data_IF_038492169033
#
_entry.id   IF_038492169033
#
_cell.length_a   1.000
_cell.length_b   1.000
_cell.length_c   1.000
_cell.angle_alpha   90.00
_cell.angle_beta   90.00
_cell.angle_gamma   90.00
#
_symmetry.space_group_name_H-M   'P 1'
#
loop_
_entity.id
_entity.type
_entity.pdbx_description
1 polymer ?
#
# COMPACT_ATOMS: atom_id res chain seq x y z
N UNK A 1 12.44 -8.25 38.47
CA UNK A 1 11.68 -9.21 37.48
C UNK A 1 11.30 -8.59 36.14
N UNK A 2 10.10 -7.41 37.01
CA UNK A 2 9.29 -6.73 36.38
C UNK A 2 9.91 -5.17 35.06
N UNK A 3 11.00 -5.31 35.62
CA UNK A 3 11.85 -4.15 34.09
C UNK A 3 12.89 -5.11 33.14
N UNK A 4 12.37 -6.38 33.49
CA UNK A 4 12.90 -7.23 31.92
C UNK A 4 11.71 -7.46 31.11
N UNK A 5 10.27 -7.82 31.53
CA UNK A 5 9.30 -7.87 31.03
C UNK A 5 9.19 -7.03 29.90
N UNK A 6 9.09 -5.44 30.59
CA UNK A 6 9.11 -4.35 29.97
C UNK A 6 9.64 -4.49 28.58
N UNK A 7 11.01 -4.39 28.42
CA UNK A 7 12.14 -3.59 27.35
C UNK A 7 11.36 -5.04 26.38
N UNK A 8 11.58 -6.39 26.91
CA UNK A 8 10.82 -7.31 25.92
C UNK A 8 9.30 -7.41 25.06
N UNK A 9 8.34 -6.53 25.81
CA UNK A 9 7.53 -6.12 25.56
C UNK A 9 7.22 -4.70 24.55
N UNK A 10 8.36 -3.82 24.68
CA UNK A 10 8.39 -2.74 23.68
C UNK A 10 9.19 -3.23 22.53
N UNK A 11 9.91 -4.71 22.65
CA UNK A 11 10.82 -4.82 21.54
C UNK A 11 9.76 -5.98 20.67
N UNK A 12 8.62 -6.27 21.24
CA UNK A 12 7.49 -7.45 20.25
C UNK A 12 6.35 -5.60 19.59
N UNK A 13 6.22 -4.52 20.34
CA UNK A 13 5.46 -3.84 19.85
C UNK A 13 6.14 -3.38 18.83
N UNK A 14 7.71 -3.31 18.71
CA UNK A 14 8.48 -2.45 17.74
C UNK A 14 7.96 -3.54 16.49
N UNK A 15 7.43 -5.15 16.52
CA UNK A 15 7.23 -5.62 15.33
C UNK A 15 6.36 -5.73 14.74
N UNK A 16 5.71 -5.66 16.01
CA UNK A 16 3.81 -5.42 15.71
C UNK A 16 3.56 -4.01 14.92
N UNK A 17 3.76 -3.10 15.56
CA UNK A 17 4.14 -1.50 14.70
C UNK A 17 4.31 -0.95 13.10
N UNK A 18 5.04 -2.31 12.68
CA UNK A 18 5.60 -2.45 11.13
C UNK A 18 4.49 -3.20 10.54
N UNK A 19 3.10 -3.32 10.44
CA UNK A 19 1.93 -4.19 9.70
C UNK A 19 1.34 -3.12 10.02
N UNK A 20 0.44 -2.57 8.71
CA UNK A 20 -0.65 -2.00 8.82
C UNK A 20 -1.63 -3.41 8.40
N UNK A 21 -3.02 -3.17 9.29
CA UNK A 21 -4.16 -3.82 9.29
C UNK A 21 -4.18 -4.89 8.01
N UNK A 22 -3.66 -5.63 7.61
CA UNK A 22 -3.76 -6.43 6.80
C UNK A 22 -4.19 -7.72 7.39
N UNK A 23 -4.58 -7.97 8.94
CA UNK A 23 -5.13 -9.32 9.44
C UNK A 23 -6.20 -8.81 10.17
N UNK A 24 -7.64 -8.65 9.30
CA UNK A 24 -9.15 -8.49 9.74
C UNK A 24 -10.15 -9.04 8.48
N UNK A 25 -9.49 -10.08 7.99
CA UNK A 25 -11.12 -10.89 7.05
C UNK A 25 -10.07 -12.18 6.96
N UNK A 26 -10.03 -13.01 7.97
CA UNK A 26 -10.59 -14.57 7.38
C UNK A 26 -12.09 -15.17 7.55
N UNK A 27 -12.70 -16.05 6.49
CA UNK A 27 -14.05 -16.15 6.33
C UNK A 27 -14.31 -16.85 4.86
N UNK A 28 -13.85 -18.22 4.87
CA UNK A 28 -14.31 -19.07 4.06
C UNK A 28 -13.79 -19.72 2.41
N UNK A 29 -12.73 -19.69 2.39
CA UNK A 29 -12.78 -21.16 1.70
C UNK A 29 -14.11 -21.85 0.57
N UNK A 30 -14.31 -21.79 -0.19
CA UNK A 30 -15.16 -22.02 -1.30
C UNK A 30 -14.61 -21.93 -2.48
N UNK A 31 -14.35 -22.30 -3.63
CA UNK A 31 -13.63 -24.08 -4.42
C UNK A 31 -13.65 -23.69 -5.43
N UNK A 32 -12.65 -24.41 -6.23
CA UNK A 32 -12.49 -25.36 -7.20
C UNK A 32 -12.57 -24.20 -8.35
N UNK A 33 -11.29 -23.21 -9.35
CA UNK A 33 -11.24 -22.53 -10.16
C UNK A 33 -11.07 -23.94 -11.43
N UNK A 34 -12.21 -23.96 -12.50
CA UNK A 34 -12.05 -25.13 -13.46
C UNK A 34 -10.88 -24.70 -14.42
N UNK A 35 -9.99 -25.27 -14.41
CA UNK A 35 -9.12 -25.00 -15.53
C UNK A 35 -9.78 -25.40 -17.27
N UNK A 36 -10.40 -23.99 -17.96
CA UNK A 36 -10.64 -23.84 -18.82
C UNK A 36 -10.06 -23.55 -20.13
N UNK A 37 -9.60 -24.77 -20.82
CA UNK A 37 -9.10 -24.57 -22.71
C UNK A 37 -8.41 -23.45 -23.46
N UNK A 38 -7.66 -24.03 -24.09
CA UNK A 38 -6.78 -23.76 -25.03
C UNK A 38 -8.01 -24.10 -26.24
N UNK A 39 -8.52 -23.24 -26.73
CA UNK A 39 -9.20 -23.72 -28.19
C UNK A 39 -9.18 -22.53 -29.15
N UNK A 40 -8.95 -22.85 -30.18
CA UNK A 40 -8.20 -22.15 -31.77
C UNK A 40 -9.25 -20.98 -32.03
N UNK A 41 -8.69 -20.08 -32.15
CA UNK A 41 -9.21 -18.54 -33.05
C UNK A 41 -9.18 -19.32 -34.33
N UNK A 42 -10.54 -18.98 -34.90
CA UNK A 42 -11.06 -18.80 -36.21
C UNK A 42 -10.91 -17.94 -36.96
N UNK A 43 -10.53 -18.08 -38.11
CA UNK A 43 -10.13 -16.71 -39.01
C UNK A 43 -11.42 -16.18 -39.79
N UNK A 44 -11.80 -15.01 -39.59
CA UNK A 44 -13.18 -14.61 -39.92
C UNK A 44 -12.71 -13.11 -40.51
N UNK A 45 -12.89 -12.82 -41.38
CA UNK A 45 -12.73 -11.65 -42.19
C UNK A 45 -13.43 -10.14 -41.34
N UNK A 46 -12.80 -9.14 -41.45
CA UNK A 46 -12.97 -7.69 -41.23
C UNK A 46 -14.22 -7.37 -42.20
N UNK A 47 -14.47 -6.40 -41.45
CA UNK A 47 -14.16 -4.74 -42.17
C UNK A 47 -15.11 -4.01 -41.19
N UNK A 48 -14.52 -3.16 -40.08
CA UNK A 48 -14.41 -1.63 -39.55
C UNK A 48 -14.68 -1.87 -38.11
N UNK A 49 -14.47 -2.28 -37.32
CA UNK A 49 -14.37 -2.52 -35.55
C UNK A 49 -12.62 -3.07 -34.98
N UNK A 50 -12.00 -3.65 -36.13
CA UNK A 50 -10.82 -4.19 -35.02
C UNK A 50 -10.11 -2.86 -34.44
N UNK A 51 -9.97 -2.10 -34.83
CA UNK A 51 -8.39 -1.48 -33.79
C UNK A 51 -8.77 -1.22 -32.58
N UNK A 52 -10.06 -1.21 -32.09
CA UNK A 52 -10.51 -0.21 -30.58
C UNK A 52 -10.83 -1.90 -30.10
N UNK A 53 -11.16 -2.96 -30.49
CA UNK A 53 -11.27 -3.95 -29.60
C UNK A 53 -9.95 -4.75 -29.52
N UNK A 54 -9.39 -4.64 -29.94
CA UNK A 54 -7.85 -5.41 -30.27
C UNK A 54 -7.08 -4.65 -28.75
N UNK A 55 -7.06 -2.98 -29.18
CA UNK A 55 -6.54 -2.26 -27.95
C UNK A 55 -6.92 -2.33 -26.57
N UNK A 56 -8.73 -2.58 -26.30
CA UNK A 56 -9.36 -2.82 -25.19
C UNK A 56 -9.04 -4.41 -24.86
N UNK A 57 -8.51 -5.37 -25.60
CA UNK A 57 -7.90 -6.96 -24.97
C UNK A 57 -6.50 -6.81 -24.20
N UNK A 58 -5.60 -6.14 -25.53
CA UNK A 58 -4.33 -5.46 -24.61
C UNK A 58 -4.34 -5.12 -23.56
N UNK A 59 -5.00 -4.39 -23.39
CA UNK A 59 -5.05 -3.61 -22.46
C UNK A 59 -5.65 -4.74 -21.04
N UNK A 60 -6.44 -5.21 -21.18
CA UNK A 60 -7.04 -6.09 -20.02
C UNK A 60 -6.16 -7.00 -20.09
N UNK A 61 -5.75 -7.81 -20.96
CA UNK A 61 -4.65 -8.79 -20.70
C UNK A 61 -3.30 -7.93 -19.80
N UNK A 62 -3.05 -7.26 -20.41
CA UNK A 62 -1.67 -6.14 -19.70
C UNK A 62 -2.28 -5.79 -18.14
N UNK A 63 -3.74 -5.73 -17.91
CA UNK A 63 -3.79 -5.74 -16.34
C UNK A 63 -3.94 -6.87 -15.49
N UNK A 64 -4.41 -7.61 -16.51
CA UNK A 64 -4.30 -9.34 -15.50
C UNK A 64 -2.84 -9.44 -15.48
N UNK A 65 -1.87 -9.50 -16.62
CA UNK A 65 -0.67 -9.96 -15.82
C UNK A 65 -0.10 -8.85 -14.96
N UNK A 66 -0.43 -7.83 -14.75
CA UNK A 66 0.11 -6.87 -13.68
C UNK A 66 -0.76 -7.22 -12.54
N UNK A 67 -1.26 -7.49 -12.44
CA UNK A 67 -2.05 -8.17 -11.29
C UNK A 67 -1.99 -9.61 -10.91
N UNK A 68 -1.21 -10.75 -11.70
CA UNK A 68 -0.59 -11.83 -11.39
C UNK A 68 0.40 -11.07 -11.37
N UNK A 69 1.52 -10.79 -11.63
CA UNK A 69 2.95 -10.09 -11.40
C UNK A 69 2.94 -9.87 -9.81
N UNK A 70 1.52 -8.60 -9.30
CA UNK A 70 1.68 -8.59 -8.74
C UNK A 70 1.30 -9.62 -7.55
N UNK A 71 0.59 -10.68 -7.15
CA UNK A 71 0.49 -11.55 -6.70
C UNK A 71 1.92 -12.28 -6.25
N UNK A 72 2.39 -12.54 -7.57
CA UNK A 72 3.59 -13.21 -7.72
C UNK A 72 4.45 -12.44 -6.19
N UNK A 73 5.14 -11.47 -6.84
CA UNK A 73 5.59 -10.48 -5.79
C UNK A 73 4.92 -10.41 -4.61
N UNK A 74 3.60 -10.79 -4.24
CA UNK A 74 3.07 -10.67 -2.49
C UNK A 74 3.44 -11.76 -2.04
N UNK A 75 2.96 -13.50 -3.05
CA UNK A 75 3.90 -14.39 -2.75
C UNK A 75 5.39 -14.29 -1.74
N UNK A 76 6.49 -14.16 -3.25
CA UNK A 76 7.91 -13.79 -2.75
C UNK A 76 8.20 -12.77 -1.55
N UNK A 77 6.99 -11.57 -1.58
CA UNK A 77 7.45 -11.01 -0.22
C UNK A 77 6.85 -11.55 0.98
N UNK A 78 6.04 -12.38 1.30
CA UNK A 78 5.61 -13.34 2.11
C UNK A 78 6.36 -14.52 2.42
N UNK A 79 7.22 -15.31 1.31
CA UNK A 79 8.08 -16.04 1.53
C UNK A 79 9.07 -15.32 2.27
N UNK A 80 10.29 -14.87 1.65
CA UNK A 80 11.29 -13.32 2.34
C UNK A 80 10.88 -12.99 3.85
N UNK A 81 9.64 -12.96 3.78
CA UNK A 81 9.25 -12.56 5.53
C UNK A 81 9.52 -13.46 6.34
N UNK A 82 8.87 -14.73 6.17
CA UNK A 82 8.65 -15.81 6.75
C UNK A 82 10.39 -16.62 6.88
N UNK A 83 11.63 -16.61 5.94
CA UNK A 83 12.44 -16.91 5.71
C UNK A 83 13.28 -15.88 7.11
N UNK A 84 13.18 -14.87 6.90
CA UNK A 84 13.69 -13.38 7.68
C UNK A 84 13.40 -13.49 9.36
N UNK A 85 11.94 -14.06 9.17
CA UNK A 85 11.36 -14.53 10.67
C UNK A 85 11.77 -15.44 11.24
N UNK A 86 12.35 -16.67 10.32
CA UNK A 86 13.14 -17.70 10.92
C UNK A 86 14.38 -17.69 10.99
N UNK A 87 15.25 -16.85 10.50
CA UNK A 87 16.78 -16.32 10.61
C UNK A 87 16.94 -15.28 12.15
N UNK A 88 15.65 -14.53 12.23
CA UNK A 88 15.70 -13.74 13.64
C UNK A 88 15.38 -14.48 14.96
N UNK A 89 14.90 -15.78 14.85
CA UNK A 89 14.62 -16.56 15.65
C UNK A 89 15.58 -17.54 16.16
N UNK A 90 16.19 -17.88 15.27
CA UNK A 90 17.89 -18.09 15.58
C UNK A 90 19.08 -17.61 15.50
N UNK A 91 19.19 -15.89 14.93
CA UNK A 91 19.49 -15.45 15.85
C UNK A 91 19.14 -14.96 17.36
N UNK A 92 18.11 -14.81 17.86
CA UNK A 92 17.52 -14.57 19.31
C UNK A 92 18.14 -15.60 20.36
N UNK A 93 18.16 -17.22 19.29
CA UNK A 93 18.41 -18.20 20.54
C UNK A 93 19.82 -18.07 20.37
N UNK A 94 21.09 -17.82 19.36
CA UNK A 94 22.34 -17.58 19.39
C UNK A 94 22.82 -16.53 20.49
N UNK A 95 22.05 -15.43 20.49
CA UNK A 95 22.09 -14.14 21.46
C UNK A 95 22.03 -14.95 22.73
N UNK A 96 20.51 -15.87 22.90
CA UNK A 96 20.99 -16.34 24.24
C UNK A 96 21.82 -17.18 25.00
N UNK A 97 22.03 -17.86 23.76
CA UNK A 97 23.47 -18.92 24.38
C UNK A 97 24.24 -18.02 24.47
N UNK A 98 25.20 -16.78 23.84
CA UNK A 98 25.92 -15.98 23.85
C UNK A 98 25.80 -15.33 25.22
N UNK A 99 24.95 -14.91 25.84
CA UNK A 99 24.27 -13.96 26.80
C UNK A 99 24.49 -15.14 28.58
N UNK A 100 23.92 -16.54 28.31
CA UNK A 100 24.20 -17.66 28.88
C UNK A 100 25.41 -17.61 29.22
N UNK A 101 26.69 -18.09 28.17
CA UNK A 101 27.89 -17.54 28.59
C UNK A 101 28.62 -17.29 29.41
N UNK A 102 27.90 -15.05 29.12
CA UNK A 102 28.65 -14.62 29.33
C UNK A 102 28.34 -14.24 30.83
N UNK A 103 27.02 -14.68 31.49
CA UNK A 103 26.87 -14.69 32.56
C UNK A 103 27.82 -16.13 33.48
N UNK A 104 28.01 -16.90 33.03
CA UNK A 104 28.92 -18.27 33.15
C UNK A 104 30.10 -17.48 34.05
N UNK A 105 30.63 -16.66 32.90
CA UNK A 105 32.01 -15.74 33.71
C UNK A 105 31.82 -14.95 34.68
N UNK A 106 32.56 -15.97 35.38
CA UNK A 106 32.79 -14.88 37.16
C UNK A 106 33.40 -13.48 36.60
N UNK A 107 33.05 -12.20 37.12
CA UNK A 107 33.88 -10.89 36.86
C UNK A 107 35.07 -10.42 37.44
N UNK A 108 35.57 -11.37 37.80
CA UNK A 108 36.96 -11.92 38.63
C UNK A 108 38.15 -11.95 37.48
N UNK A 109 37.45 -13.16 36.92
CA UNK A 109 38.77 -14.10 35.95
C UNK A 109 38.99 -13.42 34.64
N UNK A 110 40.02 -12.13 34.83
CA UNK A 110 40.43 -11.65 33.58
C UNK A 110 41.57 -12.62 32.53
N UNK A 111 41.76 -13.93 32.79
CA UNK A 111 42.54 -14.15 32.75
C UNK A 111 42.35 -15.43 31.61
N UNK A 112 40.59 -15.64 31.51
CA UNK A 112 39.94 -16.82 30.50
C UNK A 112 39.44 -15.95 29.25
N UNK A 113 40.51 -16.13 28.13
CA UNK A 113 40.44 -15.49 26.87
C UNK A 113 39.56 -15.52 25.79
N UNK A 114 38.74 -16.72 26.32
CA UNK A 114 37.25 -17.16 26.08
C UNK A 114 35.82 -16.41 26.32
N UNK A 115 36.26 -15.28 27.58
CA UNK A 115 35.20 -15.01 27.72
C UNK A 115 35.16 -13.40 27.48
N UNK A 116 36.60 -13.38 27.41
CA UNK A 116 37.12 -11.57 26.54
C UNK A 116 36.56 -11.53 25.47
N UNK A 117 36.93 -12.50 24.37
CA UNK A 117 36.41 -12.42 22.79
C UNK A 117 35.56 -12.60 22.94
N UNK A 118 34.26 -13.31 23.46
CA UNK A 118 32.83 -13.55 23.88
C UNK A 118 31.92 -11.66 23.79
N UNK A 119 32.90 -11.21 24.83
CA UNK A 119 32.48 -10.00 25.80
C UNK A 119 32.62 -8.84 24.51
N UNK A 120 33.53 -9.16 23.57
CA UNK A 120 34.17 -7.97 22.63
C UNK A 120 33.26 -8.50 21.46
N UNK A 121 33.14 -9.41 20.81
CA UNK A 121 32.25 -10.09 19.66
C UNK A 121 31.09 -9.58 19.67
N UNK A 122 30.36 -9.79 21.10
CA UNK A 122 28.81 -9.09 21.68
C UNK A 122 29.14 -7.87 21.21
N UNK A 123 30.09 -6.92 21.93
CA UNK A 123 29.87 -5.45 21.05
C UNK A 123 29.77 -5.35 19.91
N UNK A 124 30.78 -5.92 19.18
CA UNK A 124 30.88 -5.71 17.68
C UNK A 124 29.75 -6.12 17.31
N UNK A 125 29.03 -7.19 17.36
CA UNK A 125 27.79 -7.55 16.98
C UNK A 125 26.61 -6.24 17.05
N UNK A 126 26.79 -6.06 18.31
CA UNK A 126 25.31 -4.86 18.68
C UNK A 126 25.98 -3.72 18.06
N UNK A 127 27.26 -3.46 17.60
CA UNK A 127 27.19 -1.96 16.62
C UNK A 127 27.63 -2.41 15.62
N UNK A 128 26.99 -3.55 14.93
CA UNK A 128 27.06 -3.66 13.64
C UNK A 128 25.28 -3.70 13.04
N UNK A 129 24.55 -4.07 14.50
CA UNK A 129 23.18 -4.74 14.54
C UNK A 129 22.65 -3.17 14.39
N UNK A 130 23.21 -1.72 14.97
CA UNK A 130 22.69 -0.49 15.29
C UNK A 130 22.82 0.06 13.70
N UNK A 131 24.21 -0.18 13.09
CA UNK A 131 24.67 0.43 11.38
C UNK A 131 23.45 -0.49 10.40
N UNK A 132 23.12 -1.51 10.71
CA UNK A 132 22.31 -2.09 9.74
C UNK A 132 20.74 -1.65 10.21
N UNK A 133 20.19 -1.51 11.05
CA UNK A 133 19.33 -0.83 11.40
C UNK A 133 19.00 0.63 10.84
N UNK A 134 20.21 1.28 11.44
CA UNK A 134 20.31 2.58 10.93
C UNK A 134 20.56 3.13 9.70
N UNK A 135 21.18 1.97 8.66
CA UNK A 135 20.61 1.68 6.76
C UNK A 135 19.46 1.20 6.16
N UNK A 136 18.46 0.83 6.85
CA UNK A 136 17.23 0.33 6.58
C UNK A 136 16.05 1.28 7.05
N UNK A 137 16.53 2.29 8.17
CA UNK A 137 15.48 3.33 8.50
C UNK A 137 15.63 4.75 7.48
N UNK A 138 17.30 4.50 6.83
CA UNK A 138 17.61 5.48 5.84
C UNK A 138 17.07 5.13 4.28
N UNK A 139 16.86 3.72 4.44
CA UNK A 139 16.18 2.65 3.02
C UNK A 139 14.61 3.08 2.80
N UNK A 140 14.06 3.12 3.89
CA UNK A 140 12.86 3.49 3.79
C UNK A 140 12.49 5.16 3.80
N UNK A 141 13.63 5.67 4.66
CA UNK A 141 13.19 7.60 4.34
C UNK A 141 13.01 7.81 2.39
N UNK A 142 14.47 7.16 2.28
CA UNK A 142 14.55 7.33 0.28
C UNK A 142 13.66 6.65 -0.32
N UNK A 143 13.29 5.64 0.01
CA UNK A 143 11.48 5.34 -0.55
C UNK A 143 10.70 6.02 -0.44
N UNK A 144 10.06 6.31 0.85
CA UNK A 144 9.36 7.44 0.78
C UNK A 144 9.53 8.94 0.21
N UNK A 145 10.48 9.32 0.22
CA UNK A 145 10.92 10.46 -0.42
C UNK A 145 10.86 10.32 -2.48
N UNK A 146 10.63 9.14 -2.75
CA UNK A 146 10.72 8.98 -3.97
C UNK A 146 9.68 9.04 -4.31
N UNK A 147 8.71 8.23 -3.66
CA UNK A 147 7.23 8.32 -3.51
C UNK A 147 6.35 9.23 -3.70
N UNK A 148 7.07 10.59 -2.63
CA UNK A 148 6.36 11.86 -2.69
C UNK A 148 6.71 12.45 -3.84
N UNK A 149 8.18 12.68 -4.48
CA UNK A 149 8.23 13.23 -5.73
C UNK A 149 7.71 12.70 -6.77
N UNK A 150 7.61 11.19 -7.11
CA UNK A 150 6.53 10.68 -8.45
C UNK A 150 5.14 10.95 -8.05
N UNK A 151 4.73 11.84 -6.59
CA UNK A 151 2.89 11.78 -6.73
C UNK A 151 2.67 12.68 -7.35
N UNK A 152 1.72 12.57 -8.56
CA UNK A 152 0.87 13.12 -8.87
C UNK A 152 -0.33 13.62 -8.73
N UNK A 153 -0.83 13.19 -7.08
CA UNK A 153 -1.72 13.61 -6.64
C UNK A 153 -1.51 14.55 -5.78
N UNK A 154 -0.17 14.89 -4.91
CA UNK A 154 -0.22 15.77 -3.51
C UNK A 154 0.15 16.86 -4.52
N UNK A 155 -0.13 17.97 -3.38
CA UNK A 155 0.07 19.29 -3.98
C UNK A 155 1.19 19.51 -3.44
N UNK A 156 2.09 20.96 -4.33
CA UNK A 156 3.10 21.34 -3.95
C UNK A 156 3.51 21.78 -2.38
N UNK A 157 2.64 22.32 -2.28
CA UNK A 157 3.02 22.74 -0.82
C UNK A 157 2.92 21.46 0.49
N UNK A 158 2.10 20.72 0.09
CA UNK A 158 2.17 18.78 1.17
C UNK A 158 3.36 18.33 0.67
N UNK A 159 3.83 18.65 -0.33
CA UNK A 159 5.25 18.07 -0.91
C UNK A 159 6.77 18.97 -0.22
N UNK A 160 6.27 19.78 -0.28
CA UNK A 160 7.42 20.86 0.58
C UNK A 160 7.22 20.32 2.08
N UNK A 161 6.18 20.47 2.50
CA UNK A 161 6.43 20.49 3.89
C UNK A 161 7.05 18.50 4.53
N UNK A 162 6.42 17.51 3.12
CA UNK A 162 6.85 16.36 3.79
C UNK A 162 8.90 16.32 3.62
N UNK A 163 8.87 16.94 2.66
CA UNK A 163 10.81 16.79 2.22
C UNK A 163 11.56 17.64 3.72
N UNK A 164 10.73 18.57 3.74
CA UNK A 164 11.09 18.87 4.86
C UNK A 164 11.18 18.22 6.29
N UNK A 165 10.43 17.41 6.59
CA UNK A 165 10.44 16.70 7.55
C UNK A 165 11.34 15.39 7.29
N UNK A 166 11.23 14.50 5.80
CA UNK A 166 12.12 13.85 5.98
C UNK A 166 13.35 13.89 5.74
N UNK A 167 13.77 15.34 5.37
CA UNK A 167 15.36 16.04 5.34
C UNK A 167 15.86 16.06 6.95
N UNK A 168 14.94 16.47 7.91
CA UNK A 168 15.39 16.83 9.49
C UNK A 168 15.53 15.25 10.15
N UNK A 169 14.78 14.43 9.56
CA UNK A 169 14.92 12.79 9.87
C UNK A 169 15.84 12.15 9.78
N UNK A 170 16.46 12.70 8.40
CA UNK A 170 18.01 12.12 7.35
C UNK A 170 19.06 12.40 8.45
N UNK A 171 19.51 13.92 8.52
CA UNK A 171 20.18 14.26 8.80
C UNK A 171 20.54 13.82 10.98
N UNK A 172 19.01 13.77 11.29
CA UNK A 172 19.21 13.18 12.84
C UNK A 172 19.94 11.54 12.56
N UNK A 173 19.52 10.68 11.76
CA UNK A 173 19.91 9.30 11.15
C UNK A 173 21.19 9.15 11.03
N UNK A 174 22.30 10.16 10.27
CA UNK A 174 23.02 10.23 9.64
C UNK A 174 24.09 10.68 11.24
N UNK A 175 23.76 11.81 11.64
CA UNK A 175 24.30 12.16 12.91
C UNK A 175 24.33 11.17 13.97
N UNK A 176 23.62 10.17 14.51
CA UNK A 176 23.47 8.64 14.95
C UNK A 176 24.55 7.61 14.23
N UNK A 177 23.97 7.67 12.84
CA UNK A 177 24.93 6.55 11.88
C UNK A 177 26.86 7.14 12.43
N UNK A 178 26.84 8.21 12.05
CA UNK A 178 28.52 8.80 12.84
C UNK A 178 28.76 8.37 14.03
N UNK A 179 27.90 8.61 14.73
CA UNK A 179 28.38 8.47 16.42
C UNK A 179 28.29 6.83 16.68
N UNK A 180 27.39 6.11 16.32
CA UNK A 180 27.68 4.81 16.00
C UNK A 180 28.79 3.98 15.68
N UNK A 181 29.49 4.62 14.38
CA UNK A 181 30.65 4.53 13.65
C UNK A 181 31.94 4.77 14.89
N UNK A 182 31.63 5.53 15.22
CA UNK A 182 32.59 5.73 16.13
C UNK A 182 33.04 5.29 17.16
N UNK A 183 32.12 4.49 17.90
CA UNK A 183 32.19 3.60 18.50
C UNK A 183 33.26 2.17 18.02
N UNK A 184 34.26 2.16 19.62
CA UNK A 184 35.40 1.54 18.71
C UNK A 184 34.89 -0.11 20.10
N UNK A 185 35.61 -1.00 19.50
CA UNK A 185 35.63 -2.13 20.22
C UNK A 185 35.75 -2.17 21.44
N UNK A 186 36.18 -1.10 22.29
CA UNK A 186 36.07 -1.16 23.78
C UNK A 186 35.19 -0.24 24.33
N UNK A 187 34.24 0.13 23.30
CA UNK A 187 32.31 0.66 23.71
C UNK A 187 32.31 0.35 24.95
N UNK A 188 32.03 0.92 25.83
CA UNK A 188 31.43 0.65 27.62
C UNK A 188 29.64 -0.07 27.08
N UNK A 189 29.60 -1.06 27.82
CA UNK A 189 28.24 -1.41 27.76
C UNK A 189 26.73 -0.63 28.10
N UNK A 190 27.30 0.53 28.55
CA UNK A 190 26.09 2.02 29.06
C UNK A 190 26.39 2.57 27.73
N UNK A 191 27.28 3.21 26.94
CA UNK A 191 27.53 3.93 26.13
C UNK A 191 26.64 3.01 24.65
N UNK A 192 27.04 1.84 24.14
CA UNK A 192 25.79 1.18 23.85
C UNK A 192 24.98 0.97 23.83
N UNK A 193 24.15 1.16 24.88
CA UNK A 193 22.38 0.84 25.69
C UNK A 193 21.79 2.29 25.30
N UNK A 194 23.10 3.42 25.24
CA UNK A 194 22.54 4.71 25.29
C UNK A 194 22.28 4.85 23.45
N UNK A 195 22.74 4.57 22.72
CA UNK A 195 23.07 4.54 21.35
C UNK A 195 21.50 3.25 20.99
N UNK A 196 21.25 2.54 21.44
CA UNK A 196 20.34 1.93 21.32
C UNK A 196 19.21 2.68 21.42
N UNK A 197 18.83 3.26 22.62
CA UNK A 197 17.67 4.20 23.08
C UNK A 197 17.91 5.04 22.16
N UNK A 198 18.34 5.84 21.95
CA UNK A 198 18.58 7.18 21.10
C UNK A 198 18.07 6.66 19.39
N UNK A 199 18.27 5.75 19.09
CA UNK A 199 17.86 4.82 17.91
C UNK A 199 16.37 4.60 18.06
N UNK A 200 16.24 3.79 18.69
CA UNK A 200 14.74 3.63 19.41
C UNK A 200 13.82 4.60 19.04
N UNK A 201 14.40 5.53 19.68
CA UNK A 201 13.72 7.03 20.30
C UNK A 201 13.47 7.63 18.77
N UNK A 202 14.67 7.52 17.94
CA UNK A 202 14.55 8.31 16.11
C UNK A 202 13.76 6.99 15.46
N UNK A 203 13.72 5.81 15.79
CA UNK A 203 12.59 5.11 14.71
C UNK A 203 11.66 4.84 15.14
N UNK A 204 10.89 5.84 16.52
CA UNK A 204 9.38 6.17 16.81
C UNK A 204 9.31 7.33 16.12
N UNK A 205 9.62 8.19 16.48
CA UNK A 205 10.30 9.35 15.53
C UNK A 205 9.63 9.26 14.10
N UNK A 206 10.37 8.78 13.50
CA UNK A 206 10.31 8.62 11.84
C UNK A 206 9.71 7.50 11.17
N UNK A 207 9.19 6.53 12.26
CA UNK A 207 7.98 5.44 11.72
C UNK A 207 6.37 6.23 12.12
N UNK A 208 6.50 7.76 13.08
CA UNK A 208 5.31 8.46 13.06
C UNK A 208 4.98 8.66 12.24
N UNK A 209 6.10 9.52 11.37
CA UNK A 209 5.88 10.40 10.06
C UNK A 209 5.74 9.60 9.27
N UNK A 210 6.38 9.14 8.68
CA UNK A 210 6.33 7.84 7.75
C UNK A 210 4.80 7.48 6.90
N UNK A 211 4.25 6.81 8.57
CA UNK A 211 2.90 6.16 8.93
C UNK A 211 1.69 7.76 8.44
N UNK A 212 2.49 8.76 8.97
CA UNK A 212 1.68 9.82 8.54
C UNK A 212 1.64 10.44 6.87
N UNK A 213 2.66 10.16 6.52
CA UNK A 213 2.95 10.31 4.86
C UNK A 213 2.10 9.33 4.04
N UNK A 214 2.79 8.56 4.51
CA UNK A 214 2.24 7.47 3.63
C UNK A 214 0.43 7.45 3.75
N UNK A 215 -0.14 7.90 4.55
CA UNK A 215 -1.18 8.05 4.83
C UNK A 215 -2.08 9.29 4.31
N UNK A 216 -1.62 10.59 4.13
CA UNK A 216 -1.67 11.62 3.20
C UNK A 216 -1.22 11.11 1.97
N UNK A 217 -0.20 10.53 1.41
CA UNK A 217 -0.56 10.04 -0.07
C UNK A 217 -1.79 9.22 -0.32
N UNK A 218 -2.45 7.95 0.23
CA UNK A 218 -3.37 7.21 0.29
C UNK A 218 -4.87 8.40 0.60
N UNK A 219 -4.88 9.45 1.47
CA UNK A 219 -5.94 10.50 1.10
C UNK A 219 -5.70 10.93 -0.09
N UNK A 220 -4.46 11.74 -0.74
CA UNK A 220 -4.95 12.13 -1.97
C UNK A 220 -4.75 11.53 -3.08
N UNK A 221 -4.39 10.47 -2.98
CA UNK A 221 -4.94 9.66 -4.16
C UNK A 221 -6.78 9.21 -4.37
N UNK A 222 -7.23 8.78 -2.64
CA UNK A 222 -8.35 8.86 -3.05
C UNK A 222 -9.65 9.79 -3.12
N UNK A 223 -8.89 11.26 -3.16
CA UNK A 223 -9.55 12.51 -3.69
C UNK A 223 -9.38 12.02 -5.43
N UNK A 224 -8.28 12.29 -5.64
CA UNK A 224 -8.40 11.98 -7.28
C UNK A 224 -9.29 10.96 -7.62
N UNK A 225 -9.88 9.34 -6.85
CA UNK A 225 -10.61 8.51 -7.30
C UNK A 225 -11.74 9.08 -7.33
N UNK A 226 -12.28 9.97 -6.06
CA UNK A 226 -13.59 10.32 -5.99
C UNK A 226 -13.86 11.41 -7.16
N UNK A 227 -13.01 12.24 -7.80
CA UNK A 227 -13.04 13.22 -8.64
C UNK A 227 -13.27 12.23 -9.98
N UNK A 228 -12.56 11.47 -10.46
CA UNK A 228 -12.73 10.03 -11.50
C UNK A 228 -14.06 9.65 -11.29
N UNK A 229 -15.03 9.40 -9.92
CA UNK A 229 -15.74 8.82 -10.24
C UNK A 229 -17.42 10.35 -10.90
N UNK A 230 -16.66 11.46 -10.39
CA UNK A 230 -17.41 12.45 -10.76
C UNK A 230 -17.53 12.74 -12.41
N UNK A 231 -16.42 12.42 -12.63
CA UNK A 231 -16.36 12.47 -14.15
C UNK A 231 -16.96 10.82 -14.94
N UNK A 232 -16.90 9.95 -14.41
CA UNK A 232 -18.10 9.10 -14.77
C UNK A 232 -19.63 9.35 -14.59
N UNK A 233 -19.78 9.84 -13.62
CA UNK A 233 -21.30 10.66 -14.14
C UNK A 233 -21.79 11.29 -15.57
N UNK A 234 -20.50 12.27 -15.78
CA UNK A 234 -20.44 13.25 -16.99
C UNK A 234 -20.30 12.43 -18.12
N UNK A 235 -19.91 10.77 -18.49
CA UNK A 235 -19.45 10.58 -19.20
C UNK A 235 -20.65 9.47 -19.11
N UNK A 236 -21.64 9.23 -18.19
CA UNK A 236 -23.08 8.53 -18.61
C UNK A 236 -24.02 9.13 -18.51
N UNK A 237 -24.08 10.73 -18.44
CA UNK A 237 -24.84 11.87 -18.86
C UNK A 237 -24.51 12.09 -20.89
N UNK A 238 -23.62 11.89 -21.26
CA UNK A 238 -22.99 11.99 -22.67
C UNK A 238 -23.80 11.14 -22.82
N UNK A 239 -23.33 9.74 -22.69
CA UNK A 239 -23.97 8.21 -23.31
C UNK A 239 -25.32 8.21 -23.24
N UNK A 240 -25.99 8.88 -22.40
CA UNK A 240 -27.85 9.07 -22.16
C UNK A 240 -27.86 10.13 -23.81
N UNK A 241 -27.56 11.21 -23.69
CA UNK A 241 -27.55 12.13 -25.04
C UNK A 241 -27.19 11.26 -25.93
N UNK A 242 -26.39 10.66 -26.21
CA UNK A 242 -25.91 9.95 -27.50
C UNK A 242 -27.21 8.73 -27.88
N UNK A 243 -27.98 7.99 -26.83
CA UNK A 243 -28.77 7.27 -27.16
C UNK A 243 -30.24 7.73 -27.54
N UNK A 244 -30.46 8.99 -26.89
CA UNK A 244 -31.52 9.34 -27.10
C UNK A 244 -31.12 10.50 -28.76
N UNK A 245 -30.09 11.09 -28.78
CA UNK A 245 -30.39 11.38 -30.43
C UNK A 245 -30.23 10.02 -31.24
N UNK A 246 -29.79 8.55 -31.48
CA UNK A 246 -29.76 7.68 -32.13
C UNK A 246 -31.63 6.91 -31.76
N UNK A 247 -32.00 7.30 -30.99
CA UNK A 247 -33.55 6.88 -31.56
C UNK A 247 -33.86 5.95 -30.54
N UNK A 248 -33.46 6.06 -28.87
CA UNK A 248 -33.71 4.59 -28.33
C UNK A 248 -35.35 5.04 -28.01
N UNK A 249 -35.89 3.89 -27.59
CA UNK A 249 -37.03 3.86 -27.00
C UNK A 249 -37.02 4.68 -25.47
N UNK A 250 -38.30 5.57 -24.73
CA UNK A 250 -38.31 6.21 -23.89
C UNK A 250 -38.26 5.28 -22.63
N UNK A 251 -39.17 4.08 -23.02
CA UNK A 251 -38.76 3.03 -21.71
C UNK A 251 -37.07 2.81 -21.34
N UNK A 252 -36.70 2.63 -22.09
CA UNK A 252 -35.53 2.28 -21.63
C UNK A 252 -34.20 3.49 -21.63
N UNK A 253 -34.55 4.14 -21.77
CA UNK A 253 -34.07 5.66 -21.72
C UNK A 253 -34.40 5.74 -19.80
N UNK A 254 -35.74 6.11 -19.73
CA UNK A 254 -36.13 6.12 -18.62
C UNK A 254 -35.48 5.06 -17.32
N UNK A 255 -35.42 3.90 -18.08
CA UNK A 255 -34.49 3.12 -16.82
C UNK A 255 -33.18 3.49 -16.54
N UNK A 256 -32.30 3.40 -17.57
CA UNK A 256 -31.25 4.25 -17.57
C UNK A 256 -30.89 5.66 -16.85
N UNK A 257 -32.18 6.56 -17.35
CA UNK A 257 -31.49 7.61 -16.47
C UNK A 257 -32.00 7.34 -15.23
N UNK A 258 -33.29 6.43 -14.35
CA UNK A 258 -33.07 6.16 -13.19
C UNK A 258 -31.47 5.42 -12.45
N UNK A 259 -30.39 4.51 -13.13
CA UNK A 259 -29.40 4.11 -12.67
C UNK A 259 -28.42 5.47 -12.99
N UNK A 260 -28.03 6.53 -13.89
CA UNK A 260 -27.73 7.32 -13.45
C UNK A 260 -27.75 8.22 -12.42
N UNK A 261 -29.53 8.69 -12.26
CA UNK A 261 -29.18 9.06 -10.99
C UNK A 261 -29.23 8.85 -9.85
N UNK A 262 -29.36 6.87 -9.06
CA UNK A 262 -29.16 6.50 -8.56
C UNK A 262 -26.84 6.74 -8.35
N UNK A 263 -26.43 6.37 -9.51
CA UNK A 263 -25.00 6.81 -9.28
C UNK A 263 -24.82 8.23 -9.09
N UNK A 264 -25.47 9.48 -9.31
CA UNK A 264 -25.14 10.40 -8.48
C UNK A 264 -25.09 10.60 -7.36
N UNK A 265 -26.40 10.13 -6.58
CA UNK A 265 -26.32 10.10 -5.20
C UNK A 265 -25.61 9.32 -4.77
N UNK A 266 -24.98 8.26 -5.03
CA UNK A 266 -24.10 7.14 -4.18
C UNK A 266 -22.76 8.33 -4.78
N UNK A 267 -22.64 8.80 -5.70
CA UNK A 267 -21.39 9.74 -5.74
C UNK A 267 -21.27 11.25 -4.34
N UNK A 268 -22.67 12.07 -4.69
CA UNK A 268 -22.84 12.94 -3.87
C UNK A 268 -22.50 12.13 -2.30
N UNK A 269 -23.11 11.42 -1.53
CA UNK A 269 -22.84 10.84 -0.87
C UNK A 269 -21.02 10.19 -0.20
N UNK A 270 -20.49 9.66 -1.00
CA UNK A 270 -19.01 9.35 -1.69
C UNK A 270 -18.50 10.78 -1.36
N UNK A 271 -18.39 11.94 -1.52
CA UNK A 271 -18.26 12.90 -1.86
C UNK A 271 -18.14 13.79 -0.34
N UNK A 272 -18.89 13.47 0.17
CA UNK A 272 -20.00 13.73 2.14
C UNK A 272 -18.58 12.93 2.73
N UNK A 273 -18.37 11.88 1.92
CA UNK A 273 -17.46 10.30 3.20
C UNK A 273 -16.06 11.32 3.11
N UNK A 274 -15.83 11.61 1.88
CA UNK A 274 -14.44 11.94 1.47
C UNK A 274 -14.24 12.81 2.06
N UNK A 275 -14.75 14.61 2.11
CA UNK A 275 -14.84 15.48 2.67
C UNK A 275 -14.40 15.44 4.59
N UNK A 276 -15.83 14.30 4.93
CA UNK A 276 -15.70 13.69 6.37
C UNK A 276 -13.71 13.15 6.86
N UNK A 277 -13.60 12.10 5.90
CA UNK A 277 -12.01 11.43 6.03
C UNK A 277 -10.93 12.46 5.89
N UNK A 278 -11.21 13.39 5.22
CA UNK A 278 -9.95 14.40 4.97
C UNK A 278 -9.77 15.22 6.65
N UNK A 279 -11.13 15.84 6.86
CA UNK A 279 -11.57 16.61 7.99
C UNK A 279 -10.79 15.76 9.57
N UNK A 280 -11.73 14.28 9.77
CA UNK A 280 -10.74 13.41 10.34
C UNK A 280 -9.37 12.84 9.92
N UNK A 281 -8.49 13.13 9.03
CA UNK A 281 -7.24 12.87 8.86
C UNK A 281 -6.37 14.41 8.96
N UNK A 282 -6.99 15.52 8.98
CA UNK A 282 -6.33 17.11 9.43
C UNK A 282 -6.53 17.08 11.27
N UNK A 283 -7.17 16.47 11.74
CA UNK A 283 -7.59 16.16 12.84
C UNK A 283 -6.76 15.12 13.63
N UNK A 284 -6.53 14.31 13.19
CA UNK A 284 -5.65 12.74 13.89
C UNK A 284 -4.40 13.23 13.61
N UNK A 285 -3.79 14.32 12.61
CA UNK A 285 -2.47 14.75 12.58
C UNK A 285 -1.84 15.68 14.50
N UNK A 286 -2.59 16.05 14.68
CA UNK A 286 -3.11 16.80 16.03
C UNK A 286 -2.91 15.67 17.67
N UNK A 287 -4.02 15.09 17.19
CA UNK A 287 -3.96 13.57 18.16
C UNK A 287 -4.09 12.43 17.47
N UNK A 288 -2.98 11.29 18.16
CA UNK A 288 -3.23 10.08 17.76
C UNK A 288 -3.93 9.21 17.72
N UNK A 289 -5.20 9.53 19.15
CA UNK A 289 -6.31 8.96 18.96
C UNK A 289 -7.47 9.14 18.54
N UNK A 290 -7.27 9.99 17.41
CA UNK A 290 -8.02 10.16 16.35
C UNK A 290 -8.12 9.52 15.55
N UNK A 291 -6.68 8.85 14.94
CA UNK A 291 -6.04 8.05 13.88
C UNK A 291 -6.79 6.87 13.77
N UNK A 292 -7.99 6.74 14.56
CA UNK A 292 -8.81 5.22 14.63
C UNK A 292 -9.92 5.67 14.02
N UNK A 293 -10.28 6.97 14.13
CA UNK A 293 -11.04 8.09 13.72
C UNK A 293 -11.47 8.15 12.08
N UNK A 294 -10.23 8.28 11.64
CA UNK A 294 -9.98 8.46 10.44
C UNK A 294 -9.76 7.61 9.47
N UNK A 295 -9.01 6.48 9.87
CA UNK A 295 -9.13 5.03 9.65
C UNK A 295 -10.46 4.87 9.15
N UNK A 296 -11.79 4.98 9.97
CA UNK A 296 -13.08 3.97 10.19
C UNK A 296 -13.84 4.93 8.91
N UNK A 297 -13.48 6.63 8.98
CA UNK A 297 -14.03 7.51 7.60
C UNK A 297 -13.12 6.68 5.92
N UNK A 298 -12.09 6.95 6.43
CA UNK A 298 -11.40 6.10 5.14
C UNK A 298 -12.10 4.70 4.69
N UNK A 299 -12.49 4.10 5.44
CA UNK A 299 -13.11 2.68 5.43
C UNK A 299 -14.67 2.78 5.13
N UNK A 300 -14.96 4.06 5.13
CA UNK A 300 -16.43 4.14 5.21
C UNK A 300 -16.30 4.86 3.12
N UNK A 301 -15.53 5.52 2.95
CA UNK A 301 -15.33 6.05 1.58
C UNK A 301 -15.10 5.02 0.38
N UNK A 302 -14.23 4.26 0.78
CA UNK A 302 -13.52 2.64 0.09
C UNK A 302 -15.10 1.60 0.02
N UNK A 303 -16.14 1.80 1.06
CA UNK A 303 -17.04 0.74 0.89
C UNK A 303 -17.99 1.52 -0.29
N UNK A 304 -18.40 2.71 0.15
CA UNK A 304 -19.17 3.97 -0.85
C UNK A 304 -18.23 3.55 -2.51
N UNK A 305 -17.27 3.84 -2.36
CA UNK A 305 -16.65 3.46 -3.87
C UNK A 305 -17.29 1.73 -4.43
N UNK A 306 -17.33 1.23 -3.58
CA UNK A 306 -17.51 -0.07 -4.15
C UNK A 306 -19.24 -0.19 -4.41
N UNK A 307 -19.96 0.60 -3.89
CA UNK A 307 -21.00 0.47 -4.19
C UNK A 307 -21.56 1.41 -5.66
N UNK A 308 -20.88 2.63 -5.71
CA UNK A 308 -20.37 2.86 -6.93
C UNK A 308 -20.28 2.36 -8.20
N UNK A 309 -19.32 1.49 -7.81
CA UNK A 309 -19.23 0.73 -8.90
C UNK A 309 -19.48 -0.17 -9.84
N UNK A 310 -20.72 -0.79 -8.44
CA UNK A 310 -22.00 -1.90 -8.83
C UNK A 310 -22.91 -0.86 -9.79
N UNK A 311 -23.27 0.16 -9.34
CA UNK A 311 -23.90 1.13 -9.98
C UNK A 311 -23.83 1.10 -11.19
N UNK A 312 -22.64 1.58 -11.72
CA UNK A 312 -21.36 2.00 -12.88
C UNK A 312 -22.06 0.73 -14.02
N UNK A 313 -21.22 -0.66 -13.19
CA UNK A 313 -21.52 -1.51 -14.17
C UNK A 313 -22.88 -2.18 -14.67
N UNK A 314 -23.85 -1.60 -13.88
CA UNK A 314 -25.54 -1.69 -13.73
C UNK A 314 -25.98 -0.66 -15.31
N UNK A 315 -25.07 0.16 -14.95
CA UNK A 315 -25.21 1.44 -16.58
C UNK A 315 -24.47 0.65 -17.23
N UNK A 316 -23.38 0.56 -17.22
CA UNK A 316 -23.04 -0.19 -18.42
C UNK A 316 -23.46 -1.42 -19.20
N UNK A 317 -24.15 -2.58 -18.30
CA UNK A 317 -24.95 -3.50 -19.32
C UNK A 317 -25.99 -3.04 -19.70
N UNK A 318 -26.71 -2.22 -19.32
CA UNK A 318 -27.78 -1.48 -19.63
C UNK A 318 -27.85 -0.73 -20.72
N UNK A 319 -27.03 0.07 -20.84
CA UNK A 319 -26.38 0.90 -22.52
C UNK A 319 -26.03 -0.22 -23.22
N UNK A 320 -25.08 -1.47 -22.83
CA UNK A 320 -24.81 -1.96 -23.95
C UNK A 320 -26.28 -2.80 -25.01
N UNK A 321 -27.00 -3.26 -23.89
CA UNK A 321 -28.00 -3.77 -24.03
C UNK A 321 -29.70 -2.95 -25.12
N UNK A 322 -29.26 -1.90 -24.67
CA UNK A 322 -30.18 -0.68 -25.68
C UNK A 322 -28.97 -0.38 -26.89
N UNK A 323 -27.52 -0.57 -26.64
CA UNK A 323 -26.76 -0.31 -27.87
C UNK A 323 -27.41 -1.65 -28.89
N UNK A 324 -27.33 -2.63 -28.70
CA UNK A 324 -27.79 -4.05 -29.24
C UNK A 324 -28.62 -3.93 -29.71
N UNK A 325 -30.14 -3.79 -29.13
CA UNK A 325 -31.98 -3.34 -29.41
C UNK A 325 -31.70 -2.02 -31.01
N UNK A 326 -30.58 -1.00 -30.89
CA UNK A 326 -30.87 -0.16 -31.46
C UNK A 326 -29.79 -0.53 -32.82
N UNK A 327 -29.03 -1.88 -33.06
CA UNK A 327 -28.28 -2.38 -34.02
C UNK A 327 -27.31 -1.90 -34.00
N UNK A 328 -26.60 -0.98 -32.95
CA UNK A 328 -25.17 0.02 -33.14
C UNK A 328 -24.18 -0.98 -32.46
N UNK A 329 -24.49 -2.21 -31.63
CA UNK A 329 -23.81 -3.49 -31.77
C UNK A 329 -24.09 -4.34 -32.17
N UNK A 330 -23.61 -5.91 -32.54
CA UNK A 330 -23.83 -6.79 -33.08
C UNK A 330 -23.52 -7.56 -32.18
N UNK A 331 -24.38 -8.73 -31.56
CA UNK A 331 -24.99 -9.88 -30.83
C UNK A 331 -23.31 -10.56 -31.10
N UNK A 332 -22.31 -10.33 -30.37
CA UNK A 332 -21.30 -10.98 -30.09
C UNK A 332 -21.53 -11.74 -29.21
N UNK A 333 -22.13 -13.52 -29.53
CA UNK A 333 -22.50 -14.16 -28.58
C UNK A 333 -21.55 -14.82 -27.59
N UNK A 334 -20.21 -14.17 -27.65
CA UNK A 334 -19.06 -14.66 -27.04
C UNK A 334 -18.72 -13.54 -25.92
N UNK A 335 -20.15 -13.44 -24.69
CA UNK A 335 -20.45 -13.10 -23.40
C UNK A 335 -18.87 -13.82 -22.57
N UNK A 336 -17.40 -12.63 -22.85
CA UNK A 336 -16.29 -12.58 -21.73
C UNK A 336 -16.83 -11.14 -21.37
N UNK A 337 -17.20 -11.42 -20.18
CA UNK A 337 -17.15 -10.05 -19.00
C UNK A 337 -16.10 -9.26 -19.66
N UNK A 338 -15.84 -8.38 -20.83
CA UNK A 338 -15.08 -7.03 -21.08
C UNK A 338 -15.53 -6.08 -20.20
N UNK A 339 -15.47 -6.28 -19.13
CA UNK A 339 -15.25 -4.54 -18.05
C UNK A 339 -14.99 -3.35 -18.80
N UNK A 340 -15.72 -3.09 -20.13
CA UNK A 340 -15.30 -1.38 -20.47
C UNK A 340 -15.00 0.01 -19.52
N UNK A 341 -14.56 -0.38 -18.95
CA UNK A 341 -13.93 1.06 -17.99
C UNK A 341 -12.98 1.42 -19.35
N UNK A 342 -13.72 2.32 -20.22
CA UNK A 342 -13.65 3.47 -20.76
C UNK A 342 -12.67 4.39 -19.83
N UNK A 343 -11.47 3.99 -19.24
CA UNK A 343 -10.94 4.77 -18.36
C UNK A 343 -10.04 6.25 -19.56
N UNK A 344 -10.21 7.22 -19.22
CA UNK A 344 -9.84 8.54 -19.59
C UNK A 344 -8.08 8.19 -19.82
N UNK A 345 -7.35 8.16 -20.67
CA UNK A 345 -6.12 8.52 -20.50
C UNK A 345 -5.33 8.57 -19.05
N UNK A 346 -4.79 8.21 -18.91
CA UNK A 346 -3.58 8.32 -17.82
C UNK A 346 -2.71 8.62 -18.18
N UNK A 347 -1.80 9.56 -18.16
CA UNK A 347 -0.63 9.63 -19.09
C UNK A 347 0.30 9.15 -18.42
N UNK A 348 0.95 7.84 -18.56
CA UNK A 348 1.89 7.15 -17.95
C UNK A 348 3.07 8.01 -17.47
N UNK A 349 3.04 8.52 -16.27
CA UNK A 349 4.79 8.71 -16.05
C UNK A 349 4.84 7.24 -15.12
N UNK A 350 5.27 6.65 -15.66
CA UNK A 350 6.03 4.83 -15.50
C UNK A 350 7.02 6.01 -13.99
N UNK A 351 6.67 5.29 -13.18
CA UNK A 351 7.47 4.97 -12.12
C UNK A 351 7.66 3.66 -11.51
N UNK A 352 8.60 2.94 -11.53
CA UNK A 352 9.00 1.49 -10.86
C UNK A 352 8.77 1.25 -9.38
N UNK A 353 7.53 1.24 -9.11
CA UNK A 353 7.43 0.75 -7.54
C UNK A 353 8.50 -0.83 -7.71
N UNK A 354 9.51 -0.43 -7.53
CA UNK A 354 10.65 -1.87 -6.80
C UNK A 354 10.32 -1.60 -5.40
N UNK A 355 9.00 -2.39 -5.03
CA UNK A 355 9.23 -2.44 -3.64
C UNK A 355 10.32 -3.58 -2.98
N UNK A 356 11.11 -2.98 -2.80
CA UNK A 356 12.15 -3.54 -1.25
C UNK A 356 11.65 -3.04 -0.10
N UNK A 357 10.70 -3.31 1.29
CA UNK A 357 11.02 -3.41 2.64
C UNK A 357 11.59 -1.87 3.16
#
# INVERSE_FOLDING_TARGET
MRKKILTMLVMVIFILSVLPAVLAEDGKDSGDVPELYNEKVGKGKEDGKGPVLEAAKEKVEFAKEKLEQAKERYQDAKEKYSAARERYQDQKEDLEKARERIKSCDDDDESDDSCVNVKKDLKVGVKNHLEKITELIQRSLERLESQITDSKVMTDADKEEAYAKLSESKVKLETLLAEIQLLSENSTPTELREKIKELKNLWNEVSKEERWLITQLINHKMDNLVEKHNEFHNAMQMRYQYLEEKGANAEDLADLQEIIDQFKEEVDELNELQVHADAAWKQAKSDSKEMEAAKEAQTQVRKQMTVTKEVLKKFTAKYKEIQQDLGLIKNSDDSSEEDNSEEVGEDNSSNQTEEST
#
